data_IF_108546583990
#
_entry.id   IF_108546583990
#
_cell.length_a   1.000
_cell.length_b   1.000
_cell.length_c   1.000
_cell.angle_alpha   90.00
_cell.angle_beta   90.00
_cell.angle_gamma   90.00
#
_symmetry.space_group_name_H-M   'P 1'
#
loop_
_entity.id
_entity.type
_entity.pdbx_description
1 polymer ?
#
# COMPACT_ATOMS: atom_id res chain seq x y z
N UNK A 1 26.83 6.71 -5.41
CA UNK A 1 26.16 7.08 -6.44
C UNK A 1 24.81 6.42 -6.79
N UNK A 2 24.35 6.93 -5.27
CA UNK A 2 22.60 6.65 -5.22
C UNK A 2 21.51 7.87 -5.78
N UNK A 3 22.02 9.00 -6.50
CA UNK A 3 21.81 10.07 -6.35
C UNK A 3 20.78 10.05 -7.96
N UNK A 4 20.35 9.02 -8.33
CA UNK A 4 19.48 8.82 -9.83
C UNK A 4 17.91 9.25 -9.22
N UNK A 5 17.63 10.40 -10.17
CA UNK A 5 16.54 11.01 -10.01
C UNK A 5 15.24 10.13 -10.28
N UNK A 6 15.29 9.16 -10.81
CA UNK A 6 13.93 7.96 -11.15
C UNK A 6 14.21 7.51 -9.57
N UNK A 7 15.27 7.09 -8.83
CA UNK A 7 15.72 6.14 -7.78
C UNK A 7 14.84 6.64 -6.61
N UNK A 8 15.05 8.31 -6.43
CA UNK A 8 14.15 8.68 -5.77
C UNK A 8 12.55 8.72 -5.63
N UNK A 9 12.39 8.95 -7.30
CA UNK A 9 10.73 8.12 -7.55
C UNK A 9 10.19 7.06 -7.17
N UNK A 10 11.14 6.41 -7.07
CA UNK A 10 10.49 4.66 -6.71
C UNK A 10 10.86 4.81 -5.02
N UNK A 11 11.58 5.18 -4.22
CA UNK A 11 11.64 5.26 -2.45
C UNK A 11 10.56 6.31 -2.48
N UNK A 12 9.70 7.15 -3.15
CA UNK A 12 8.47 7.99 -2.76
C UNK A 12 7.14 7.40 -2.88
N UNK A 13 7.80 6.72 -4.22
CA UNK A 13 6.46 5.74 -4.61
C UNK A 13 6.24 4.37 -3.23
N UNK A 14 7.26 4.28 -2.98
CA UNK A 14 7.47 2.92 -1.20
C UNK A 14 6.74 3.97 -0.11
N UNK A 15 7.13 4.48 -0.02
CA UNK A 15 6.75 5.75 1.22
C UNK A 15 5.22 5.83 1.10
N UNK A 16 4.80 6.04 -0.15
CA UNK A 16 3.31 6.33 -0.69
C UNK A 16 2.43 4.86 -0.45
N UNK A 17 3.26 3.65 0.11
CA UNK A 17 2.66 2.41 -0.48
C UNK A 17 1.96 2.06 -2.01
N UNK A 18 2.97 2.82 -2.74
CA UNK A 18 2.31 2.82 -4.48
C UNK A 18 3.83 1.94 -4.93
N UNK A 19 4.79 1.04 -4.27
CA UNK A 19 5.30 0.08 -4.81
C UNK A 19 5.28 -0.95 -4.95
N UNK A 20 4.72 -2.50 -5.15
CA UNK A 20 5.18 -3.34 -5.58
C UNK A 20 6.48 -3.90 -5.40
N UNK A 21 7.12 -4.79 -4.60
CA UNK A 21 8.57 -5.21 -4.88
C UNK A 21 8.54 -6.60 -4.66
N UNK A 22 9.35 -6.96 -5.73
CA UNK A 22 10.06 -8.91 -5.22
C UNK A 22 8.79 -9.31 -6.10
N UNK A 23 9.11 -10.64 -6.95
CA UNK A 23 8.36 -11.30 -8.00
C UNK A 23 7.21 -11.50 -7.79
N UNK A 24 6.31 -12.03 -6.58
CA UNK A 24 5.21 -12.36 -6.01
C UNK A 24 4.42 -11.37 -5.94
N UNK A 25 4.75 -10.02 -5.44
CA UNK A 25 3.87 -8.56 -5.20
C UNK A 25 3.62 -8.11 -6.78
N UNK A 26 4.46 -8.51 -7.48
CA UNK A 26 4.37 -7.75 -8.87
C UNK A 26 3.61 -8.74 -9.71
N UNK A 27 3.72 -9.77 -9.50
CA UNK A 27 2.77 -10.64 -10.18
C UNK A 27 1.22 -10.35 -9.64
N UNK A 28 1.15 -10.32 -8.12
CA UNK A 28 0.01 -9.73 -8.07
C UNK A 28 -0.72 -8.48 -8.44
N UNK A 29 0.25 -7.39 -8.36
CA UNK A 29 -0.24 -6.30 -8.50
C UNK A 29 -0.19 -6.15 -10.03
N UNK A 30 0.06 -6.82 -11.40
CA UNK A 30 -0.13 -6.97 -12.74
C UNK A 30 -1.58 -8.22 -12.79
N UNK A 31 -1.89 -8.77 -12.36
CA UNK A 31 -3.23 -10.15 -12.40
C UNK A 31 -4.23 -8.85 -11.62
N UNK A 32 -4.03 -8.11 -10.83
CA UNK A 32 -5.13 -6.93 -10.31
C UNK A 32 -5.52 -6.43 -10.92
N UNK A 33 -4.49 -5.92 -12.38
CA UNK A 33 -4.59 -4.56 -13.10
C UNK A 33 -4.36 -3.18 -12.51
N UNK A 34 -3.43 -3.35 -11.20
CA UNK A 34 -2.82 -2.25 -10.17
C UNK A 34 -1.85 -1.61 -10.72
N UNK A 35 -1.04 -2.50 -11.57
CA UNK A 35 0.49 -2.27 -11.85
C UNK A 35 0.05 -1.13 -13.30
N UNK A 36 0.79 -0.42 -13.16
CA UNK A 36 1.30 0.96 -14.17
C UNK A 36 2.35 0.69 -14.90
N UNK A 37 3.62 0.72 -14.37
CA UNK A 37 4.83 0.38 -15.05
C UNK A 37 5.31 -0.95 -13.81
N UNK A 38 5.97 -1.95 -14.80
CA UNK A 38 6.88 -2.98 -14.27
C UNK A 38 8.25 -2.33 -14.74
N UNK A 39 9.14 -2.85 -13.66
CA UNK A 39 10.73 -2.28 -13.64
C UNK A 39 11.81 -3.50 -12.85
N UNK A 40 12.72 -3.56 -13.95
CA UNK A 40 13.69 -4.62 -13.43
C UNK A 40 15.30 -3.89 -13.41
N UNK A 41 15.70 -4.67 -12.62
CA UNK A 41 17.45 -4.20 -12.28
C UNK A 41 17.90 -4.73 -14.02
N UNK A 42 18.97 -4.06 -13.79
CA UNK A 42 20.02 -4.33 -15.08
C UNK A 42 20.64 -5.88 -14.83
N UNK A 43 20.82 -5.88 -14.00
CA UNK A 43 21.24 -7.34 -13.26
C UNK A 43 20.13 -8.96 -12.90
N UNK A 44 19.33 -8.19 -13.23
CA UNK A 44 18.58 -9.50 -12.86
C UNK A 44 18.75 -10.46 -13.91
N UNK A 45 18.31 -11.78 -12.56
CA UNK A 45 18.31 -12.96 -13.41
C UNK A 45 17.49 -13.28 -14.70
N UNK A 46 17.75 -13.56 -15.67
CA UNK A 46 16.97 -14.12 -16.83
C UNK A 46 15.55 -14.82 -16.48
N UNK A 47 15.50 -15.64 -15.66
CA UNK A 47 14.22 -15.86 -15.13
C UNK A 47 13.13 -15.37 -14.92
N UNK A 48 13.88 -14.08 -14.00
CA UNK A 48 13.00 -12.75 -13.15
C UNK A 48 12.72 -11.98 -14.25
N UNK A 49 13.72 -11.68 -15.11
CA UNK A 49 13.43 -11.16 -16.48
C UNK A 49 12.64 -11.39 -17.23
N UNK A 50 12.41 -12.38 -17.37
CA UNK A 50 11.56 -13.60 -18.44
C UNK A 50 9.85 -12.95 -17.74
N UNK A 51 9.85 -13.89 -16.37
CA UNK A 51 8.69 -13.39 -15.76
C UNK A 51 7.93 -11.70 -15.88
N UNK A 52 8.89 -11.05 -15.72
CA UNK A 52 8.07 -9.74 -15.38
C UNK A 52 8.58 -9.63 -16.63
N UNK A 53 8.74 -9.46 -18.17
CA UNK A 53 8.21 -9.44 -19.38
C UNK A 53 6.87 -9.83 -19.43
N UNK A 54 6.68 -11.44 -19.21
CA UNK A 54 5.24 -11.83 -19.12
C UNK A 54 4.00 -10.94 -18.25
N UNK A 55 4.62 -10.73 -16.91
CA UNK A 55 3.23 -10.32 -16.09
C UNK A 55 3.08 -8.23 -17.02
N UNK A 56 4.23 -7.90 -17.40
CA UNK A 56 4.08 -6.45 -17.94
C UNK A 56 3.46 -6.62 -18.90
N UNK A 57 2.97 -7.47 -19.99
CA UNK A 57 2.70 -7.70 -21.28
C UNK A 57 1.32 -7.82 -20.53
N UNK A 58 0.86 -9.53 -19.62
CA UNK A 58 -0.33 -9.83 -19.81
C UNK A 58 -0.98 -8.59 -19.05
N UNK A 59 -0.65 -7.58 -18.43
CA UNK A 59 -1.32 -6.57 -17.83
C UNK A 59 -1.65 -5.38 -18.75
N UNK A 60 -1.08 -5.50 -19.37
CA UNK A 60 -0.86 -4.47 -20.58
C UNK A 60 -0.19 -3.03 -20.61
N UNK A 61 1.12 -3.09 -19.47
CA UNK A 61 1.65 -2.13 -18.73
C UNK A 61 3.26 -1.90 -19.74
N UNK A 62 3.80 -1.10 -19.35
CA UNK A 62 5.29 -0.83 -20.06
C UNK A 62 6.26 -1.63 -19.19
N UNK A 63 7.58 -2.51 -19.47
CA UNK A 63 8.36 -3.16 -18.81
C UNK A 63 9.75 -2.07 -18.89
N UNK A 64 10.67 -1.29 -17.97
CA UNK A 64 11.36 -0.63 -17.82
C UNK A 64 12.85 -1.64 -17.55
N UNK A 65 13.62 -1.64 -18.21
CA UNK A 65 15.09 -2.01 -17.31
C UNK A 65 15.60 -0.95 -16.66
N UNK A 66 16.10 -1.17 -15.47
CA UNK A 66 17.03 -0.12 -15.45
C UNK A 66 17.94 0.42 -15.10
N UNK A 67 18.93 1.15 -15.67
CA UNK A 67 20.32 1.19 -15.53
C UNK A 67 21.41 0.97 -14.33
N UNK A 68 20.59 0.44 -13.09
CA UNK A 68 21.16 -0.16 -11.86
C UNK A 68 20.74 -1.21 -11.57
N UNK A 69 21.70 -2.13 -10.40
CA UNK A 69 21.52 -3.07 -10.21
C UNK A 69 20.70 -3.34 -8.98
N UNK A 70 20.61 -4.62 -8.91
CA UNK A 70 19.66 -4.81 -7.27
C UNK A 70 20.13 -4.77 -6.20
N UNK A 71 21.43 -4.66 -5.72
CA UNK A 71 21.29 -3.94 -4.51
C UNK A 71 21.08 -2.04 -4.65
N UNK A 72 21.38 -1.47 -5.71
CA UNK A 72 20.85 0.16 -5.32
C UNK A 72 19.65 0.40 -5.86
N UNK A 73 18.90 -0.43 -6.39
CA UNK A 73 17.28 -0.46 -6.51
C UNK A 73 16.95 -0.93 -5.17
N UNK A 74 17.63 -2.06 -4.99
CA UNK A 74 16.99 -2.24 -3.46
C UNK A 74 17.40 -1.43 -2.04
N UNK A 75 18.69 -0.62 -2.15
CA UNK A 75 18.56 0.45 -1.30
C UNK A 75 17.63 1.77 -1.59
N UNK A 76 17.33 1.89 -2.87
CA UNK A 76 16.83 3.00 -3.57
C UNK A 76 15.01 2.82 -2.54
N UNK A 77 14.41 2.01 -2.20
CA UNK A 77 13.31 1.14 -1.79
C UNK A 77 13.62 0.51 -0.77
N UNK A 78 14.54 1.17 0.05
CA UNK A 78 14.80 0.47 1.73
C UNK A 78 15.46 -1.23 2.03
N UNK A 79 15.35 -2.00 1.17
CA UNK A 79 15.62 -3.39 1.29
C UNK A 79 17.01 -3.66 0.70
N UNK A 80 17.70 -4.85 0.90
CA UNK A 80 19.10 -5.52 0.72
C UNK A 80 19.53 -6.05 -0.68
N UNK A 81 18.29 -5.90 -1.15
CA UNK A 81 18.26 -6.17 -3.00
C UNK A 81 16.58 -6.23 -3.69
N UNK A 82 16.59 -6.02 -4.98
CA UNK A 82 15.66 -5.99 -5.49
C UNK A 82 15.74 -5.95 -6.49
N UNK A 83 15.39 -6.89 -7.77
CA UNK A 83 15.44 -7.41 -9.03
C UNK A 83 14.12 -6.76 -9.92
N UNK A 84 12.94 -6.90 -9.21
CA UNK A 84 12.53 -6.48 -9.87
C UNK A 84 11.10 -5.66 -8.81
N UNK A 85 10.65 -4.62 -9.83
CA UNK A 85 9.19 -3.72 -8.68
C UNK A 85 7.95 -3.39 -9.94
N UNK A 86 7.12 -3.18 -9.29
CA UNK A 86 6.02 -2.69 -10.08
C UNK A 86 5.53 -1.47 -9.35
N UNK A 87 5.24 0.00 -10.20
CA UNK A 87 4.97 0.81 -9.50
C UNK A 87 3.27 1.16 -9.83
N UNK A 88 2.00 1.30 -8.71
CA UNK A 88 0.68 1.23 -8.91
C UNK A 88 -0.02 2.61 -9.33
N UNK A 89 0.65 3.90 -8.75
CA UNK A 89 0.63 4.73 -9.45
C UNK A 89 0.84 5.47 -10.76
N UNK A 90 0.09 6.20 -11.63
CA UNK A 90 0.49 5.89 -12.91
C UNK A 90 1.15 7.79 -12.81
N UNK A 91 0.94 8.24 -11.88
CA UNK A 91 1.69 9.72 -11.65
C UNK A 91 3.25 9.42 -11.51
N UNK A 92 3.25 8.26 -10.30
CA UNK A 92 4.89 8.50 -9.97
C UNK A 92 5.43 7.62 -10.99
N UNK A 93 5.19 6.55 -11.97
CA UNK A 93 5.19 5.46 -13.00
C UNK A 93 5.72 6.84 -13.73
N UNK A 94 5.14 7.44 -14.58
CA UNK A 94 5.35 8.61 -15.47
C UNK A 94 6.47 9.54 -15.30
N UNK A 95 6.25 9.83 -13.35
CA UNK A 95 7.58 11.07 -13.35
C UNK A 95 8.96 10.42 -13.00
N UNK A 96 8.97 8.64 -13.01
CA UNK A 96 10.29 7.52 -12.56
C UNK A 96 10.56 7.90 -14.08
N UNK A 97 10.20 7.28 -14.66
CA UNK A 97 10.98 7.18 -16.52
C UNK A 97 10.51 8.14 -16.78
N UNK A 98 9.79 9.58 -16.77
CA UNK A 98 10.10 10.85 -17.53
C UNK A 98 12.21 11.30 -17.15
N UNK A 99 12.54 10.70 -15.83
CA UNK A 99 13.41 11.37 -15.82
C UNK A 99 14.74 10.43 -15.69
N UNK A 100 14.47 9.10 -15.92
CA UNK A 100 14.95 8.20 -17.01
C UNK A 100 15.27 8.77 -18.75
N UNK A 101 14.13 9.31 -19.53
CA UNK A 101 14.23 9.09 -20.72
C UNK A 101 14.61 10.52 -20.95
N UNK A 102 14.96 11.41 -19.86
CA UNK A 102 15.64 12.63 -19.63
C UNK A 102 17.22 12.69 -19.72
N UNK A 103 17.84 11.05 -19.50
CA UNK A 103 19.37 10.50 -19.47
C UNK A 103 19.52 9.79 -20.73
N UNK A 104 18.49 9.09 -20.88
CA UNK A 104 18.81 8.09 -22.48
C UNK A 104 17.11 7.81 -22.82
N UNK A 105 17.32 8.52 -24.23
CA UNK A 105 16.55 8.19 -25.45
C UNK A 105 15.74 7.03 -25.72
N UNK A 106 15.97 5.85 -24.96
CA UNK A 106 15.54 4.49 -25.01
C UNK A 106 14.30 4.06 -24.21
N UNK A 107 14.16 4.99 -23.11
CA UNK A 107 12.80 5.30 -22.31
C UNK A 107 11.53 6.19 -22.84
N UNK A 108 12.25 6.50 -24.10
CA UNK A 108 10.65 8.11 -23.98
C UNK A 108 9.91 7.15 -24.90
N UNK A 109 9.71 5.86 -25.46
CA UNK A 109 8.54 5.43 -25.86
C UNK A 109 7.75 4.93 -24.68
N UNK A 110 8.30 4.56 -23.63
CA UNK A 110 7.79 4.16 -22.47
C UNK A 110 7.14 5.20 -21.67
N UNK A 111 7.72 6.81 -21.43
CA UNK A 111 7.12 8.23 -20.85
C UNK A 111 6.35 8.48 -21.48
N UNK A 112 6.49 8.62 -23.01
CA UNK A 112 5.13 9.24 -23.81
C UNK A 112 3.98 8.67 -23.10
N UNK A 113 3.81 6.97 -23.29
CA UNK A 113 2.93 6.26 -23.02
C UNK A 113 2.54 6.40 -21.57
N UNK A 114 3.30 6.36 -20.77
CA UNK A 114 2.73 6.58 -19.44
C UNK A 114 2.27 8.20 -18.98
N UNK A 115 2.61 9.20 -19.94
CA UNK A 115 2.50 10.59 -19.98
C UNK A 115 0.73 10.54 -19.95
N UNK A 116 0.47 9.84 -21.45
CA UNK A 116 -0.73 10.06 -21.83
C UNK A 116 -1.79 9.09 -21.15
N UNK A 117 -1.41 7.80 -20.75
CA UNK A 117 -2.25 7.71 -20.10
C UNK A 117 -2.57 8.53 -18.34
N UNK A 118 -1.53 8.96 -17.90
CA UNK A 118 -1.96 10.34 -17.25
C UNK A 118 -2.26 11.00 -16.55
N UNK A 119 -2.29 12.01 -18.23
CA UNK A 119 -3.31 12.56 -18.98
C UNK A 119 -4.69 12.58 -18.92
N UNK A 120 -4.95 11.44 -19.05
CA UNK A 120 -6.33 10.52 -19.41
C UNK A 120 -7.14 10.37 -18.26
N UNK A 121 -6.15 9.88 -17.43
CA UNK A 121 -6.86 9.35 -15.99
C UNK A 121 -6.97 11.20 -15.21
N UNK A 122 -6.09 11.45 -15.13
CA UNK A 122 -6.25 13.51 -14.66
C UNK A 122 -7.69 14.28 -15.07
N UNK A 123 -8.06 14.30 -16.53
CA UNK A 123 -8.86 14.52 -17.15
C UNK A 123 -10.10 14.00 -16.52
N UNK A 124 -10.13 12.87 -16.35
CA UNK A 124 -11.74 11.94 -15.92
C UNK A 124 -11.49 12.45 -13.87
N UNK A 125 -10.52 12.38 -13.16
CA UNK A 125 -10.82 12.88 -11.84
C UNK A 125 -11.21 14.08 -11.62
N UNK A 126 -11.36 15.61 -12.89
CA UNK A 126 -11.37 16.49 -12.97
C UNK A 126 -13.21 16.47 -12.90
N UNK A 127 -13.13 16.13 -13.67
CA UNK A 127 -15.04 15.59 -14.11
C UNK A 127 -15.72 15.15 -13.27
N UNK A 128 -15.36 14.72 -12.29
CA UNK A 128 -16.27 14.08 -10.64
C UNK A 128 -16.67 15.00 -10.16
N UNK A 129 -17.95 15.71 -10.16
CA UNK A 129 -18.71 16.73 -9.76
C UNK A 129 -18.09 16.27 -7.74
N UNK A 130 -17.90 17.44 -7.45
CA UNK A 130 -17.96 16.99 -5.93
C UNK A 130 -19.08 16.59 -5.33
N UNK A 131 -19.10 15.42 -4.52
CA UNK A 131 -20.30 14.69 -4.22
C UNK A 131 -20.68 15.75 -3.02
N UNK A 132 -22.07 16.12 -3.59
CA UNK A 132 -22.44 17.80 -2.50
C UNK A 132 -22.32 17.10 -1.11
N UNK A 133 -21.73 17.67 -0.23
CA UNK A 133 -21.28 17.77 1.37
C UNK A 133 -22.77 17.62 1.78
N UNK A 134 -23.53 16.86 2.33
CA UNK A 134 -24.38 16.76 3.12
C UNK A 134 -24.32 17.10 3.95
N UNK A 135 -25.14 18.39 4.16
CA UNK A 135 -25.48 19.99 4.79
C UNK A 135 -25.55 19.16 6.43
N UNK A 136 -24.86 18.86 7.43
CA UNK A 136 -24.95 18.76 8.34
C UNK A 136 -26.01 19.33 8.79
N UNK A 137 -27.13 18.90 9.71
CA UNK A 137 -28.35 18.63 10.25
C UNK A 137 -28.12 20.29 11.49
N UNK A 138 -28.74 21.28 10.85
CA UNK A 138 -28.32 22.37 11.90
C UNK A 138 -29.24 22.17 13.11
N UNK A 139 -28.28 22.51 13.95
CA UNK A 139 -29.56 22.00 15.38
C UNK A 139 -30.10 22.96 15.90
N UNK A 140 -31.14 23.05 16.14
CA UNK A 140 -32.56 23.82 16.17
C UNK A 140 -31.77 24.54 18.00
N UNK A 141 -31.94 25.56 18.08
CA UNK A 141 -32.07 25.99 19.44
C UNK A 141 -32.87 25.77 20.33
N UNK A 142 -32.14 25.05 21.50
CA UNK A 142 -33.12 24.55 22.56
C UNK A 142 -33.49 25.44 23.30
N UNK A 143 -34.50 25.94 23.47
CA UNK A 143 -35.47 26.55 23.73
C UNK A 143 -35.32 26.53 25.43
N UNK A 144 -35.49 27.55 25.82
CA UNK A 144 -34.55 27.40 27.83
C UNK A 144 -36.34 27.25 28.44
N UNK A 145 -36.31 25.97 28.80
CA UNK A 145 -37.28 25.92 30.05
C UNK A 145 -37.33 26.41 31.21
N UNK A 146 -37.66 26.95 31.97
CA UNK A 146 -37.56 27.43 33.67
C UNK A 146 -37.49 26.48 34.30
N UNK A 147 -36.93 26.72 35.82
CA UNK A 147 -36.89 25.24 36.70
C UNK A 147 -38.68 25.68 37.47
N UNK A 148 -38.68 24.52 37.64
CA UNK A 148 -40.12 24.44 38.72
C UNK A 148 -39.18 23.76 40.20
N UNK A 149 -39.02 24.35 41.28
CA UNK A 149 -38.97 24.15 42.41
C UNK A 149 -40.19 23.16 42.93
N UNK A 150 -39.67 22.01 43.47
CA UNK A 150 -40.37 21.55 45.02
C UNK A 150 -39.68 20.20 45.12
N UNK A 151 -39.03 20.63 46.64
CA UNK A 151 -39.70 20.18 47.98
C UNK A 151 -39.53 18.83 48.06
N UNK A 152 -38.82 18.16 48.93
CA UNK A 152 -38.70 17.46 50.31
C UNK A 152 -39.10 16.13 50.69
N UNK A 153 -37.63 15.55 51.34
CA UNK A 153 -38.33 14.28 52.46
C UNK A 153 -38.28 12.87 50.93
N UNK A 154 -37.47 12.02 51.73
CA UNK A 154 -37.14 11.82 52.72
C UNK A 154 -36.33 10.39 52.95
N UNK A 155 -35.30 9.81 54.09
CA UNK A 155 -35.18 8.99 54.15
C UNK A 155 -34.60 7.72 53.95
N UNK A 156 -33.47 7.46 54.15
CA UNK A 156 -32.56 5.77 54.78
C UNK A 156 -33.20 4.77 54.20
N UNK A 157 -31.75 3.51 54.48
CA UNK A 157 -32.20 2.41 54.19
C UNK A 157 -30.25 2.50 53.68
N UNK A 158 -29.45 1.91 54.16
CA UNK A 158 -28.75 0.80 54.60
C UNK A 158 -28.19 0.01 53.25
N UNK A 159 -26.82 -0.47 53.79
CA UNK A 159 -25.69 -0.92 53.26
C UNK A 159 -26.09 -2.58 52.87
N UNK A 160 -25.49 -3.22 51.90
CA UNK A 160 -24.80 -4.34 52.20
C UNK A 160 -23.64 -4.74 51.01
N UNK A 161 -22.42 -4.91 52.18
CA UNK A 161 -21.51 -5.06 51.56
C UNK A 161 -21.53 -6.74 51.25
N UNK A 162 -20.81 -7.47 50.34
CA UNK A 162 -20.54 -9.22 50.04
C UNK A 162 -19.80 -8.99 49.24
N UNK A 163 -18.25 -9.58 49.88
CA UNK A 163 -17.59 -9.79 48.94
C UNK A 163 -17.57 -11.43 48.26
N UNK A 164 -16.45 -12.16 47.70
CA UNK A 164 -16.54 -13.17 46.21
C UNK A 164 -15.83 -13.24 45.04
N UNK A 165 -14.67 -12.91 45.62
CA UNK A 165 -13.64 -14.34 45.30
C UNK A 165 -14.03 -15.34 44.58
N UNK A 166 -13.51 -15.73 43.76
CA UNK A 166 -12.84 -16.92 43.10
C UNK A 166 -11.97 -17.11 41.24
N UNK A 167 -10.92 -17.19 41.69
CA UNK A 167 -10.47 -17.79 40.00
C UNK A 167 -10.28 -19.37 40.03
N UNK A 168 -10.76 -20.07 39.77
CA UNK A 168 -9.17 -21.60 39.55
C UNK A 168 -8.74 -21.15 37.92
N UNK A 169 -7.55 -21.24 38.02
CA UNK A 169 -6.19 -21.76 37.19
C UNK A 169 -6.63 -23.33 36.70
N UNK A 170 -5.96 -23.82 36.01
CA UNK A 170 -6.21 -25.38 35.65
C UNK A 170 -6.48 -25.24 33.92
N UNK A 171 -5.47 -26.06 33.34
CA UNK A 171 -4.36 -26.67 33.20
C UNK A 171 -3.81 -27.01 31.51
N UNK A 172 -2.76 -27.34 31.95
CA UNK A 172 -1.53 -27.55 31.30
C UNK A 172 -1.95 -29.26 30.19
N UNK A 173 -2.35 -29.27 29.22
CA UNK A 173 -2.22 -30.14 28.48
C UNK A 173 -1.09 -30.53 27.29
N UNK A 174 0.13 -31.25 27.46
CA UNK A 174 1.31 -31.52 27.01
C UNK A 174 0.50 -32.79 26.09
N UNK A 175 0.78 -32.59 24.76
CA UNK A 175 0.52 -33.75 23.33
C UNK A 175 1.85 -33.75 22.81
N UNK A 176 2.52 -34.97 23.30
CA UNK A 176 3.95 -35.32 22.63
C UNK A 176 3.98 -36.12 21.14
N UNK A 177 4.92 -36.06 20.42
CA UNK A 177 5.55 -36.68 19.14
C UNK A 177 5.09 -38.10 19.08
N UNK A 178 5.62 -38.69 18.01
CA UNK A 178 6.21 -39.31 17.45
C UNK A 178 6.66 -39.22 15.99
N UNK A 179 7.55 -38.93 15.06
CA UNK A 179 8.73 -39.90 15.22
C UNK A 179 8.48 -41.06 14.40
N UNK A 180 8.98 -40.76 12.44
CA UNK A 180 9.59 -41.48 12.34
C UNK A 180 10.68 -41.46 11.15
N UNK A 181 11.36 -41.71 10.87
CA UNK A 181 12.97 -41.65 10.09
C UNK A 181 12.72 -43.05 9.02
N UNK A 182 13.58 -43.17 7.96
CA UNK A 182 13.92 -43.16 6.98
C UNK A 182 14.07 -44.65 6.50
N UNK A 183 13.78 -44.59 4.43
CA UNK A 183 14.60 -45.61 4.24
C UNK A 183 14.84 -45.64 2.62
N UNK A 184 16.13 -45.57 2.47
CA UNK A 184 17.13 -46.46 1.49
C UNK A 184 15.94 -44.87 0.17
#
# INVERSE_FOLDING_TARGET
MANEPALQMLGLARRAGKLAFGEELVREACTDKKARCVMTASDAGESTAKKAAFYAERAGVPLVVLPVDKQTLGAAIGKNGCAVCAVTDIGLAAAAVQKLAAQDAAYEAAAVLLQEKNARIQSRKGKKKPKDRVKAPQAQPRETAKPAVHSARGTSGRAHRVDGRTRPSGAARTGRKPGKTPRT
#
